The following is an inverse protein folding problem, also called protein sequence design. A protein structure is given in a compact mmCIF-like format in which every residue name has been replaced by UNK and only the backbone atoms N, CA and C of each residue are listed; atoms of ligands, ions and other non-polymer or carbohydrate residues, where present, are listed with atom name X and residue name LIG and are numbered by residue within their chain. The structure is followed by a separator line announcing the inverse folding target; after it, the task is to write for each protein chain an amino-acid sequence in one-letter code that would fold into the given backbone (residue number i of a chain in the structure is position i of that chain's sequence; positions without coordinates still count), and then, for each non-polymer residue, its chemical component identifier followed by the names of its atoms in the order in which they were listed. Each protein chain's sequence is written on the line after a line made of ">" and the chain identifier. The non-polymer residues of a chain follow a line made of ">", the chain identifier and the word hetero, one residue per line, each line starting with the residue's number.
data_IF_932573953336
#
_entry.id   IF_932573953336
#
_cell.length_a   1.000
_cell.length_b   1.000
_cell.length_c   1.000
_cell.angle_alpha   90.00
_cell.angle_beta   90.00
_cell.angle_gamma   90.00
#
_symmetry.space_group_name_H-M   'P 1'
#
loop_
_entity.id
_entity.type
_entity.pdbx_description
1 polymer ?
#
# COMPACT_ATOMS: atom_id res chain seq x y z
N UNK A 1 19.60 -55.87 6.85
CA UNK A 1 20.41 -55.79 6.12
C UNK A 1 21.94 -54.75 6.79
N UNK A 2 22.96 -56.40 6.53
CA UNK A 2 24.18 -56.38 7.40
C UNK A 2 24.83 -55.15 6.99
N UNK A 3 25.66 -54.28 7.75
CA UNK A 3 26.72 -53.32 7.76
C UNK A 3 27.99 -53.36 6.49
N UNK A 4 28.38 -54.98 6.28
CA UNK A 4 29.21 -55.24 5.58
C UNK A 4 28.83 -54.33 3.99
N UNK A 5 27.36 -54.70 3.97
CA UNK A 5 27.10 -54.56 2.42
C UNK A 5 26.59 -52.92 1.89
N UNK A 6 26.63 -52.12 3.44
CA UNK A 6 26.78 -50.30 3.05
C UNK A 6 28.35 -50.46 3.62
N UNK A 7 29.19 -50.45 3.29
CA UNK A 7 31.11 -50.65 3.32
C UNK A 7 31.56 -50.96 1.72
N UNK A 8 30.59 -51.85 1.11
CA UNK A 8 31.09 -52.25 -0.10
C UNK A 8 30.32 -51.77 -1.30
N UNK A 9 28.78 -50.89 -1.18
CA UNK A 9 28.25 -49.65 -1.63
C UNK A 9 29.52 -48.60 -1.89
N UNK A 10 29.75 -48.14 -0.36
CA UNK A 10 30.52 -46.92 -0.51
C UNK A 10 31.83 -46.93 -1.21
N UNK A 11 32.70 -47.91 -1.14
CA UNK A 11 34.11 -48.27 -1.95
C UNK A 11 33.79 -48.28 -3.42
N UNK A 12 32.57 -48.86 -4.01
CA UNK A 12 32.33 -48.62 -5.26
C UNK A 12 31.65 -47.88 -5.66
N UNK A 13 31.14 -46.73 -5.08
CA UNK A 13 30.80 -45.64 -5.42
C UNK A 13 31.73 -44.60 -5.76
N UNK A 14 32.76 -44.86 -4.41
CA UNK A 14 34.12 -43.80 -4.55
C UNK A 14 34.98 -43.96 -5.68
N UNK A 15 35.04 -45.60 -5.95
CA UNK A 15 36.10 -46.30 -7.15
C UNK A 15 35.80 -45.42 -8.61
N UNK A 16 34.05 -45.67 -9.07
CA UNK A 16 33.87 -45.13 -9.93
C UNK A 16 33.48 -43.68 -9.93
N UNK A 17 33.75 -42.76 -8.79
CA UNK A 17 33.40 -41.16 -8.97
C UNK A 17 34.91 -40.57 -9.25
N UNK A 18 36.41 -41.64 -8.61
CA UNK A 18 37.28 -41.09 -9.09
C UNK A 18 38.00 -41.42 -10.90
N UNK A 19 37.26 -42.81 -11.33
CA UNK A 19 37.25 -43.26 -12.88
C UNK A 19 36.67 -42.29 -13.72
N UNK A 20 35.03 -41.54 -13.37
CA UNK A 20 34.67 -40.34 -13.96
C UNK A 20 35.43 -39.44 -13.73
N UNK A 21 35.77 -38.93 -12.90
CA UNK A 21 36.96 -37.77 -12.85
C UNK A 21 37.69 -37.59 -13.44
N UNK A 22 38.91 -38.33 -13.24
CA UNK A 22 40.16 -39.36 -14.53
C UNK A 22 39.84 -39.13 -16.03
N UNK A 23 38.80 -39.77 -16.30
CA UNK A 23 38.03 -39.32 -17.75
C UNK A 23 37.71 -38.10 -18.04
N UNK A 24 37.48 -37.20 -17.19
CA UNK A 24 36.98 -35.94 -17.53
C UNK A 24 37.89 -34.83 -17.42
N UNK A 25 38.99 -35.07 -16.97
CA UNK A 25 40.07 -34.02 -16.96
C UNK A 25 40.96 -34.40 -18.24
N UNK A 26 40.92 -35.26 -18.86
CA UNK A 26 41.43 -36.26 -20.05
C UNK A 26 40.48 -35.49 -21.14
N UNK A 27 39.55 -34.83 -21.01
CA UNK A 27 38.83 -34.49 -22.21
C UNK A 27 38.79 -32.72 -22.00
N UNK A 28 39.56 -32.31 -20.94
CA UNK A 28 39.33 -30.75 -20.73
C UNK A 28 40.97 -30.34 -21.33
N UNK A 29 41.96 -30.80 -21.54
CA UNK A 29 43.12 -30.71 -21.79
C UNK A 29 42.85 -30.67 -23.57
N UNK A 30 41.43 -30.87 -24.58
CA UNK A 30 41.53 -31.02 -25.83
C UNK A 30 40.60 -29.66 -26.14
N UNK A 31 40.98 -28.84 -26.22
CA UNK A 31 40.61 -27.88 -27.32
C UNK A 31 41.12 -26.04 -26.58
N UNK A 32 42.01 -25.51 -26.93
CA UNK A 32 42.03 -24.26 -27.29
C UNK A 32 40.63 -23.49 -27.53
N UNK A 33 40.46 -22.11 -26.86
CA UNK A 33 39.36 -21.61 -27.33
C UNK A 33 38.73 -20.65 -26.60
N UNK A 34 39.49 -19.43 -26.83
CA UNK A 34 38.57 -18.16 -25.52
C UNK A 34 37.34 -18.21 -25.16
N UNK A 35 36.80 -18.86 -24.54
CA UNK A 35 34.94 -18.67 -23.92
C UNK A 35 35.28 -19.06 -22.50
N UNK A 36 36.11 -19.72 -22.03
CA UNK A 36 36.04 -20.78 -20.83
C UNK A 36 36.77 -20.01 -19.25
N UNK A 37 36.52 -18.11 -19.34
CA UNK A 37 37.29 -18.14 -17.94
C UNK A 37 35.75 -17.32 -17.22
N UNK A 38 34.77 -17.54 -17.62
CA UNK A 38 33.54 -17.21 -16.92
C UNK A 38 32.71 -18.12 -16.36
N UNK A 39 33.05 -20.16 -16.47
CA UNK A 39 32.41 -20.80 -15.71
C UNK A 39 33.32 -21.24 -14.59
N UNK A 40 34.61 -20.87 -14.53
CA UNK A 40 35.18 -21.38 -13.26
C UNK A 40 35.18 -20.53 -12.11
N UNK A 41 34.20 -19.49 -11.81
CA UNK A 41 34.11 -18.71 -10.92
C UNK A 41 32.45 -19.16 -9.96
N UNK A 42 32.04 -20.11 -10.48
CA UNK A 42 30.78 -21.00 -10.00
C UNK A 42 30.61 -22.54 -8.95
N UNK A 43 32.04 -22.24 -9.03
CA UNK A 43 32.97 -23.96 -8.23
C UNK A 43 33.73 -23.57 -7.26
N UNK A 44 33.65 -22.67 -6.72
CA UNK A 44 34.84 -22.46 -5.39
C UNK A 44 33.80 -21.99 -4.30
N UNK A 45 32.85 -21.51 -4.29
CA UNK A 45 32.26 -21.00 -2.69
C UNK A 45 31.12 -21.99 -2.48
N UNK A 46 31.83 -23.47 -2.35
CA UNK A 46 30.68 -24.45 -1.47
C UNK A 46 31.67 -25.52 -0.66
N UNK A 47 33.14 -24.74 0.03
CA UNK A 47 34.29 -25.02 0.78
C UNK A 47 34.50 -24.17 2.24
N UNK A 48 33.29 -23.61 2.74
CA UNK A 48 34.24 -23.30 3.82
C UNK A 48 32.89 -22.80 4.63
N UNK A 49 32.07 -24.15 5.37
CA UNK A 49 31.67 -24.27 7.03
C UNK A 49 32.05 -25.89 7.08
N UNK A 50 32.73 -25.86 7.23
CA UNK A 50 33.05 -27.01 8.96
C UNK A 50 33.17 -26.89 10.08
N UNK A 51 32.42 -26.51 10.97
CA UNK A 51 32.38 -26.34 11.87
C UNK A 51 30.76 -25.73 13.09
N UNK A 52 30.28 -26.75 12.96
CA UNK A 52 29.18 -27.57 14.03
C UNK A 52 28.30 -28.51 14.24
N UNK A 53 28.63 -29.51 14.65
CA UNK A 53 27.70 -30.51 14.93
C UNK A 53 26.75 -30.31 15.59
N UNK A 54 25.36 -30.58 14.85
CA UNK A 54 24.50 -30.74 15.92
C UNK A 54 24.12 -31.90 16.40
N UNK A 55 23.67 -31.56 18.04
CA UNK A 55 23.42 -31.85 19.08
C UNK A 55 22.12 -32.62 18.71
N UNK A 56 22.27 -34.07 18.91
CA UNK A 56 20.66 -34.55 19.13
C UNK A 56 20.02 -33.59 19.62
N UNK A 57 18.20 -33.62 19.68
CA UNK A 57 17.43 -33.47 21.05
C UNK A 57 17.41 -34.79 21.89
N UNK A 58 17.82 -34.69 23.46
CA UNK A 58 17.45 -35.34 24.10
C UNK A 58 15.76 -35.21 24.26
N UNK A 59 15.09 -36.67 24.33
CA UNK A 59 13.91 -37.00 25.09
C UNK A 59 12.94 -36.61 25.92
N UNK A 60 12.00 -35.59 26.03
CA UNK A 60 11.48 -34.81 27.43
C UNK A 60 11.29 -36.03 28.38
N UNK A 61 11.58 -35.30 29.18
CA UNK A 61 11.14 -35.97 30.67
C UNK A 61 9.97 -36.55 31.05
N UNK A 62 9.47 -37.79 31.60
CA UNK A 62 8.62 -38.13 31.66
C UNK A 62 7.73 -37.30 33.17
N UNK A 63 6.65 -36.64 32.64
CA UNK A 63 5.83 -36.22 33.39
C UNK A 63 4.55 -36.90 33.95
N UNK A 64 4.85 -38.42 34.50
CA UNK A 64 3.50 -38.87 35.14
C UNK A 64 4.19 -38.81 36.70
N UNK A 65 3.42 -38.38 37.51
CA UNK A 65 3.25 -37.84 39.24
C UNK A 65 4.11 -36.57 39.61
N UNK A 66 3.30 -35.28 39.42
CA UNK A 66 3.95 -34.87 40.77
C UNK A 66 2.18 -33.70 40.91
N UNK A 67 1.82 -34.03 42.18
CA UNK A 67 0.36 -33.84 42.72
C UNK A 67 0.31 -32.16 42.81
N UNK A 68 -0.08 -31.87 42.90
CA UNK A 68 -0.76 -29.90 43.46
C UNK A 68 0.10 -29.18 44.50
N UNK A 69 -0.63 -28.27 44.30
CA UNK A 69 -0.37 -26.79 44.48
C UNK A 69 0.77 -26.14 43.93
N UNK A 70 0.80 -25.11 42.74
CA UNK A 70 0.97 -24.17 42.94
C UNK A 70 -0.27 -22.76 42.62
N UNK A 71 -0.23 -21.89 43.15
CA UNK A 71 -0.94 -21.12 43.01
C UNK A 71 -0.44 -20.02 41.55
N UNK A 72 -1.97 -19.78 41.20
CA UNK A 72 -1.90 -19.02 40.02
C UNK A 72 -1.43 -17.60 40.34
N UNK A 73 -0.42 -17.71 38.98
CA UNK A 73 0.77 -16.35 39.64
C UNK A 73 0.16 -15.06 38.85
N UNK A 74 -0.51 -14.00 39.34
CA UNK A 74 -1.06 -12.89 38.97
C UNK A 74 -0.34 -12.02 38.06
N UNK A 75 -0.63 -12.48 36.52
CA UNK A 75 -0.72 -11.76 35.56
C UNK A 75 -1.90 -11.27 35.50
N UNK A 76 -1.50 -9.50 35.32
CA UNK A 76 -2.38 -8.63 34.94
C UNK A 76 -3.03 -8.42 33.33
N UNK A 77 -4.56 -8.38 33.90
CA UNK A 77 -4.91 -8.28 32.51
C UNK A 77 -4.47 -7.91 31.02
N UNK A 78 -4.41 -8.30 29.89
CA UNK A 78 -3.77 -7.67 28.85
C UNK A 78 -5.11 -6.49 29.05
N UNK A 79 -4.51 -5.68 28.86
CA UNK A 79 -5.83 -3.77 28.96
C UNK A 79 -6.67 -3.99 27.65
N UNK A 80 -7.76 -4.78 27.90
CA UNK A 80 -8.99 -4.62 26.57
C UNK A 80 -9.03 -3.38 26.40
N UNK A 81 -8.45 -3.35 24.91
CA UNK A 81 -8.47 -1.19 24.60
C UNK A 81 -10.17 -1.57 24.25
N UNK A 82 -10.62 -0.27 24.96
CA UNK A 82 -11.49 0.06 25.27
C UNK A 82 -11.79 0.62 24.13
N UNK A 83 -13.11 0.17 23.42
CA UNK A 83 -13.45 0.65 21.86
C UNK A 83 -14.14 2.29 22.32
N UNK A 84 -13.67 3.44 22.21
CA UNK A 84 -14.83 4.63 21.81
C UNK A 84 -15.31 5.41 21.18
N UNK A 85 -16.11 6.11 21.04
CA UNK A 85 -16.46 6.87 19.70
C UNK A 85 -15.74 8.22 19.41
N UNK A 86 -16.06 7.64 18.40
CA UNK A 86 -15.16 9.36 16.95
C UNK A 86 -15.95 10.14 16.44
N UNK A 87 -15.73 10.97 15.85
CA UNK A 87 -16.53 11.99 14.76
C UNK A 87 -15.96 11.42 13.71
N UNK A 88 -16.74 11.28 12.41
CA UNK A 88 -16.11 11.17 11.24
C UNK A 88 -16.48 11.71 10.55
N UNK A 89 -15.51 12.43 9.42
CA UNK A 89 -15.67 13.72 8.53
C UNK A 89 -15.20 13.28 7.60
N UNK A 90 -15.56 13.60 6.26
CA UNK A 90 -15.52 13.30 4.81
C UNK A 90 -15.37 14.90 4.16
N UNK A 91 -14.35 14.80 2.83
CA UNK A 91 -14.57 15.70 2.14
C UNK A 91 -13.72 14.85 0.90
N UNK A 92 -15.17 14.58 -0.10
CA UNK A 92 -14.80 13.91 -1.05
C UNK A 92 -14.75 15.06 -2.51
N UNK A 93 -13.85 14.98 -3.34
CA UNK A 93 -13.79 16.19 -4.71
C UNK A 93 -14.12 14.85 -5.63
N UNK A 94 -15.08 15.83 -7.28
CA UNK A 94 -14.92 14.67 -8.21
C UNK A 94 -14.45 15.92 -9.37
N UNK A 95 -13.55 16.09 -9.84
CA UNK A 95 -13.48 17.03 -11.25
C UNK A 95 -13.56 16.33 -12.27
N UNK A 96 -14.28 16.68 -13.22
CA UNK A 96 -14.68 16.19 -14.67
C UNK A 96 -14.49 16.83 -15.79
N UNK A 97 -15.29 18.57 -15.52
CA UNK A 97 -14.95 19.45 -16.51
C UNK A 97 -14.28 20.25 -16.79
N UNK A 98 -12.51 19.76 -16.86
CA UNK A 98 -11.32 20.01 -17.44
C UNK A 98 -11.55 20.98 -18.56
N UNK A 99 -11.01 22.03 -18.34
CA UNK A 99 -10.49 22.50 -20.04
C UNK A 99 -9.88 21.98 -20.91
N UNK A 100 -9.18 21.30 -20.65
CA UNK A 100 -8.04 20.16 -21.10
C UNK A 100 -8.21 18.46 -20.71
N UNK A 101 -8.86 18.28 -21.67
CA UNK A 101 -8.71 16.40 -21.19
C UNK A 101 -9.96 15.73 -20.54
N UNK A 102 -11.17 16.56 -20.84
CA UNK A 102 -11.67 16.04 -19.69
C UNK A 102 -12.21 14.70 -19.37
N UNK A 103 -12.63 14.07 -18.27
CA UNK A 103 -12.63 12.57 -18.02
C UNK A 103 -14.76 12.69 -17.79
N UNK A 104 -15.01 11.15 -17.84
CA UNK A 104 -16.20 11.19 -18.15
C UNK A 104 -16.86 10.91 -16.68
N UNK A 105 -16.16 10.01 -15.27
CA UNK A 105 -16.78 9.46 -14.49
C UNK A 105 -16.65 9.99 -12.94
N UNK A 106 -15.61 11.35 -12.80
CA UNK A 106 -15.17 11.72 -11.34
C UNK A 106 -16.62 12.49 -10.68
N UNK A 107 -17.07 13.33 -11.53
CA UNK A 107 -18.47 13.54 -10.80
C UNK A 107 -19.20 12.12 -10.10
N UNK A 108 -19.73 11.34 -11.22
CA UNK A 108 -20.53 10.06 -10.41
C UNK A 108 -19.59 9.35 -9.26
N UNK A 109 -18.65 9.27 -9.69
CA UNK A 109 -17.45 8.58 -8.60
C UNK A 109 -17.64 9.21 -7.39
N UNK A 110 -17.44 10.75 -7.14
CA UNK A 110 -17.49 11.43 -5.75
C UNK A 110 -19.32 11.51 -5.19
N UNK A 111 -19.92 11.50 -6.23
CA UNK A 111 -21.58 11.28 -5.66
C UNK A 111 -22.33 10.02 -5.02
N UNK A 112 -21.43 8.87 -5.98
CA UNK A 112 -21.36 7.57 -5.36
C UNK A 112 -20.70 7.42 -3.86
N UNK A 113 -19.47 8.03 -4.00
CA UNK A 113 -18.43 7.55 -2.43
C UNK A 113 -19.60 8.36 -1.17
N UNK A 114 -19.65 9.67 -1.61
CA UNK A 114 -19.97 10.41 -0.51
C UNK A 114 -21.58 9.95 0.00
N UNK A 115 -22.27 9.19 -0.99
CA UNK A 115 -23.48 8.68 -0.49
C UNK A 115 -23.40 7.55 0.09
N UNK A 116 -22.30 6.59 -0.29
CA UNK A 116 -22.01 5.53 0.43
C UNK A 116 -21.53 5.64 2.31
N UNK A 117 -20.85 6.63 2.27
CA UNK A 117 -19.86 7.35 3.28
C UNK A 117 -20.71 7.83 4.28
N UNK A 118 -22.20 8.75 4.00
CA UNK A 118 -23.40 8.87 4.75
C UNK A 118 -23.76 8.12 5.47
N UNK A 119 -24.18 7.01 4.50
CA UNK A 119 -24.93 5.64 4.94
C UNK A 119 -23.81 4.81 5.99
N UNK A 120 -23.02 5.45 5.95
CA UNK A 120 -21.98 4.56 7.02
C UNK A 120 -21.63 5.75 8.33
N UNK A 121 -22.15 6.58 8.42
CA UNK A 121 -22.08 7.48 9.64
C UNK A 121 -20.78 8.54 9.95
N UNK A 122 -20.44 9.28 8.37
CA UNK A 122 -20.06 9.92 8.14
C UNK A 122 -20.29 11.28 7.96
N UNK A 123 -19.99 12.69 8.19
CA UNK A 123 -20.12 13.87 8.24
C UNK A 123 -19.34 14.28 6.84
N UNK A 124 -20.29 14.22 5.58
CA UNK A 124 -19.55 14.10 4.33
C UNK A 124 -19.93 15.59 3.57
N UNK A 125 -18.89 15.99 2.96
CA UNK A 125 -18.54 17.35 2.33
C UNK A 125 -18.61 17.09 1.17
N UNK A 126 -19.27 16.96 -0.42
CA UNK A 126 -19.10 16.43 -1.58
C UNK A 126 -18.74 17.81 -2.41
N UNK A 127 -17.56 18.02 -3.38
CA UNK A 127 -18.01 18.95 -4.10
C UNK A 127 -17.22 18.48 -5.55
N UNK A 128 -17.12 19.42 -6.70
CA UNK A 128 -17.28 18.75 -7.88
C UNK A 128 -16.96 20.06 -8.87
N UNK A 129 -16.15 19.46 -9.59
CA UNK A 129 -15.74 20.23 -11.04
C UNK A 129 -15.07 21.91 -10.09
N UNK A 130 -14.15 21.74 -9.31
CA UNK A 130 -13.51 22.91 -8.96
C UNK A 130 -12.26 23.48 -9.89
N UNK A 131 -12.24 24.72 -9.66
CA UNK A 131 -11.19 25.66 -9.68
C UNK A 131 -10.07 25.36 -9.16
N UNK A 132 -9.47 25.72 -9.01
CA UNK A 132 -7.60 26.04 -8.11
C UNK A 132 -8.42 26.37 -6.67
N UNK A 133 -8.88 27.93 -6.75
CA UNK A 133 -9.01 28.37 -5.49
C UNK A 133 -10.26 28.10 -4.84
N UNK A 134 -11.36 27.61 -5.41
CA UNK A 134 -12.46 26.19 -4.81
C UNK A 134 -12.15 25.28 -4.55
N UNK A 135 -10.66 24.63 -4.95
CA UNK A 135 -10.33 23.14 -4.55
C UNK A 135 -9.61 23.82 -2.69
N UNK A 136 -8.70 25.00 -3.04
CA UNK A 136 -8.07 25.53 -1.45
C UNK A 136 -8.59 25.71 -0.55
N UNK A 137 -10.36 26.29 -0.52
CA UNK A 137 -11.03 27.04 0.34
C UNK A 137 -11.84 25.14 0.66
N UNK A 138 -12.19 24.49 0.24
CA UNK A 138 -12.91 22.93 0.07
C UNK A 138 -11.89 22.21 1.25
N UNK A 139 -10.41 22.51 0.82
CA UNK A 139 -9.19 21.36 2.04
C UNK A 139 -9.40 22.54 2.84
N UNK A 140 -9.43 23.68 2.92
CA UNK A 140 -9.49 24.85 4.16
C UNK A 140 -10.60 24.36 5.13
N UNK A 141 -11.60 24.53 4.54
CA UNK A 141 -12.91 24.25 5.29
C UNK A 141 -12.91 22.70 5.93
N UNK A 142 -12.41 21.84 5.24
CA UNK A 142 -12.02 20.46 6.17
C UNK A 142 -11.12 20.56 6.64
N UNK A 143 -10.16 20.73 6.71
CA UNK A 143 -9.54 21.22 7.69
C UNK A 143 -10.26 21.79 9.04
N UNK A 144 -11.19 23.36 9.03
CA UNK A 144 -11.44 23.71 9.72
C UNK A 144 -12.42 22.55 11.22
N UNK A 145 -13.03 21.80 10.06
CA UNK A 145 -13.84 20.81 10.65
C UNK A 145 -13.24 19.90 11.36
N UNK A 146 -12.02 19.51 10.66
CA UNK A 146 -11.49 18.48 11.16
C UNK A 146 -10.68 19.18 12.81
N UNK A 147 -10.66 20.02 12.64
CA UNK A 147 -10.31 20.78 14.41
C UNK A 147 -11.19 21.02 15.04
N UNK A 148 -12.42 20.83 14.63
CA UNK A 148 -13.93 21.30 15.49
C UNK A 148 -13.89 20.30 16.18
N UNK A 149 -13.56 18.89 15.50
CA UNK A 149 -13.76 17.84 16.16
C UNK A 149 -13.00 17.02 17.19
N UNK A 150 -12.83 15.89 18.20
CA UNK A 150 -12.09 15.59 19.21
C UNK A 150 -10.66 14.95 18.66
N UNK A 151 -9.75 14.74 19.32
CA UNK A 151 -8.55 14.91 18.60
C UNK A 151 -8.69 13.30 18.15
N UNK A 152 -9.26 12.25 18.25
CA UNK A 152 -8.95 10.85 17.72
C UNK A 152 -10.03 10.55 16.69
N UNK A 153 -10.65 11.84 16.10
CA UNK A 153 -11.31 11.05 14.93
C UNK A 153 -11.06 10.50 13.45
N UNK A 154 -12.01 10.37 12.88
CA UNK A 154 -11.58 9.47 11.40
C UNK A 154 -12.24 10.67 10.72
N UNK A 155 -10.92 11.11 9.69
CA UNK A 155 -10.93 12.15 8.43
C UNK A 155 -10.76 11.33 7.59
N UNK A 156 -11.85 11.31 6.30
CA UNK A 156 -11.61 10.79 5.06
C UNK A 156 -11.31 12.13 4.12
N UNK A 157 -10.16 11.92 3.16
CA UNK A 157 -10.02 12.76 2.27
C UNK A 157 -10.45 11.94 0.63
N UNK A 158 -11.65 12.24 -0.48
CA UNK A 158 -11.20 10.93 -1.62
C UNK A 158 -11.09 12.14 -2.07
N UNK A 159 -10.25 11.77 -3.43
CA UNK A 159 -10.48 12.65 -5.01
C UNK A 159 -10.54 11.59 -5.98
N UNK A 160 -11.39 12.26 -6.99
CA UNK A 160 -11.51 11.72 -8.39
C UNK A 160 -11.11 12.89 -9.51
N UNK A 161 -9.70 12.65 -10.13
CA UNK A 161 -9.98 13.11 -11.87
C UNK A 161 -9.15 12.68 -12.11
N UNK A 162 -8.24 14.30 -12.78
CA UNK A 162 -6.71 14.28 -12.84
C UNK A 162 -5.42 14.21 -11.71
N UNK A 163 -4.25 13.74 -12.12
CA UNK A 163 -3.27 14.27 -11.42
C UNK A 163 -2.18 14.07 -12.06
N UNK A 164 -1.13 14.51 -11.25
CA UNK A 164 0.12 14.22 -11.74
C UNK A 164 1.42 14.13 -10.74
N UNK A 165 2.92 14.08 -11.17
CA UNK A 165 3.54 14.12 -10.26
C UNK A 165 4.63 14.32 -10.81
N UNK A 166 5.85 15.56 -9.76
CA UNK A 166 6.74 15.72 -9.96
C UNK A 166 8.08 15.89 -8.93
N UNK A 167 9.34 15.30 -9.70
CA UNK A 167 10.15 15.48 -8.31
C UNK A 167 9.56 14.43 -7.04
N UNK A 168 9.03 13.56 -7.58
CA UNK A 168 8.13 12.49 -6.16
C UNK A 168 7.36 13.20 -5.40
N UNK A 169 6.43 14.07 -6.00
CA UNK A 169 5.88 14.72 -5.30
C UNK A 169 4.13 14.88 -6.14
N UNK A 170 2.97 15.04 -5.36
CA UNK A 170 1.54 14.75 -5.95
C UNK A 170 0.81 15.94 -5.89
N UNK A 171 0.35 15.70 -7.35
CA UNK A 171 -0.37 17.37 -7.55
C UNK A 171 -1.82 16.54 -7.62
N UNK A 172 -2.94 17.63 -7.39
CA UNK A 172 -4.01 17.43 -8.14
C UNK A 172 -4.52 18.37 -8.88
N UNK A 173 -5.03 18.08 -9.71
CA UNK A 173 -5.45 19.48 -11.20
C UNK A 173 -6.83 19.68 -10.54
N UNK A 174 -6.91 21.23 -10.92
CA UNK A 174 -8.26 21.76 -10.82
C UNK A 174 -8.99 21.91 -12.38
N UNK A 175 -9.86 22.14 -12.89
CA UNK A 175 -10.53 21.93 -13.88
C UNK A 175 -9.86 23.24 -14.61
N UNK A 176 -9.40 23.68 -14.48
CA UNK A 176 -8.89 25.69 -15.10
C UNK A 176 -7.29 25.29 -14.93
N UNK A 177 -7.02 23.71 -16.03
CA UNK A 177 -6.02 23.39 -15.93
C UNK A 177 -5.44 23.70 -17.54
N UNK A 178 -5.86 24.64 -18.05
CA UNK A 178 -4.82 25.61 -19.53
C UNK A 178 -4.05 26.08 -18.95
N UNK A 179 -3.73 26.23 -18.11
CA UNK A 179 -2.37 26.82 -17.44
C UNK A 179 -1.35 26.32 -17.04
N UNK A 180 -1.73 24.90 -17.02
CA UNK A 180 -0.62 23.79 -16.47
C UNK A 180 0.07 23.45 -18.03
N UNK A 181 1.09 23.96 -18.21
CA UNK A 181 2.08 23.38 -19.45
C UNK A 181 3.41 23.04 -19.16
N UNK A 182 3.73 23.08 -18.25
CA UNK A 182 5.62 22.53 -17.12
C UNK A 182 5.04 22.57 -15.88
N UNK A 183 6.58 21.26 -15.80
CA UNK A 183 6.35 21.30 -14.42
C UNK A 183 6.58 22.97 -13.19
N UNK A 184 6.45 23.66 -13.59
CA UNK A 184 6.83 24.84 -12.81
C UNK A 184 5.39 25.51 -13.04
N UNK A 185 4.65 25.27 -13.35
CA UNK A 185 3.01 25.72 -13.50
C UNK A 185 2.34 24.88 -12.62
N UNK A 186 2.38 23.34 -12.68
CA UNK A 186 2.08 22.64 -11.85
C UNK A 186 2.17 22.81 -10.45
N UNK A 187 3.19 23.00 -10.01
CA UNK A 187 3.89 23.30 -8.46
C UNK A 187 3.15 25.12 -8.14
N UNK A 188 2.26 25.60 -9.75
CA UNK A 188 1.57 26.91 -8.95
C UNK A 188 0.15 27.01 -9.38
N UNK A 189 -0.01 26.11 -10.20
CA UNK A 189 -1.70 26.32 -10.65
C UNK A 189 -2.11 24.69 -9.87
N UNK A 190 -1.75 23.46 -9.38
CA UNK A 190 -2.23 22.69 -8.93
C UNK A 190 -2.50 22.55 -7.16
N UNK A 191 -2.90 21.82 -6.66
CA UNK A 191 -3.27 21.20 -5.16
C UNK A 191 -1.99 20.52 -5.06
N UNK A 192 -0.79 20.40 -3.67
CA UNK A 192 0.62 20.11 -3.64
C UNK A 192 -0.66 18.64 -2.44
N UNK A 193 -0.79 17.74 -3.05
CA UNK A 193 -1.24 16.91 -2.11
C UNK A 193 -0.45 16.21 -0.83
N UNK A 194 0.90 16.17 -0.89
CA UNK A 194 1.71 15.58 -0.04
C UNK A 194 1.56 16.59 1.55
N UNK A 195 1.63 18.24 0.79
CA UNK A 195 1.75 19.28 2.09
C UNK A 195 0.49 19.56 2.38
N UNK A 196 -0.79 20.15 1.52
CA UNK A 196 -1.88 20.39 1.51
C UNK A 196 -2.62 19.66 1.86
N UNK A 197 -3.11 18.58 1.81
CA UNK A 197 -3.48 17.09 2.37
C UNK A 197 -3.33 16.69 3.57
N UNK A 198 -1.95 15.70 2.89
CA UNK A 198 -1.40 14.53 3.74
C UNK A 198 -0.80 15.85 4.88
N UNK A 199 0.02 16.56 5.02
CA UNK A 199 0.84 17.20 5.85
C UNK A 199 -0.54 18.44 6.39
N UNK A 200 -1.95 18.46 6.65
CA UNK A 200 -2.67 19.13 6.77
C UNK A 200 -3.18 18.30 8.09
N UNK A 201 -3.99 16.92 7.12
CA UNK A 201 -4.49 16.36 8.16
C UNK A 201 -3.89 15.53 9.32
N UNK A 202 -2.36 14.87 9.10
CA UNK A 202 -1.40 14.89 10.23
C UNK A 202 -1.09 15.53 11.44
N UNK A 203 -2.29 17.16 10.97
CA UNK A 203 -1.31 17.93 11.97
C UNK A 203 -2.63 18.44 12.57
N UNK A 204 -3.91 18.36 12.10
CA UNK A 204 -5.25 18.32 12.45
C UNK A 204 -5.64 17.45 13.30
N UNK A 205 -5.69 16.35 13.11
CA UNK A 205 -6.10 14.77 13.52
C UNK A 205 -5.28 14.25 13.62
N UNK A 206 -5.34 14.05 15.26
CA UNK A 206 -4.67 12.83 16.21
C UNK A 206 -5.60 11.51 15.92
N UNK A 207 -6.07 11.05 15.45
CA UNK A 207 -7.11 9.78 14.79
C UNK A 207 -6.54 9.27 13.45
N UNK A 208 -7.70 8.91 13.34
CA UNK A 208 -7.26 7.97 11.90
C UNK A 208 -7.46 9.11 10.48
N UNK A 209 -6.47 8.97 9.61
CA UNK A 209 -6.43 9.46 8.21
C UNK A 209 -6.82 8.93 7.41
N UNK A 210 -7.49 8.81 6.53
CA UNK A 210 -7.87 7.91 5.23
C UNK A 210 -7.69 8.97 3.86
N UNK A 211 -6.61 8.98 3.33
CA UNK A 211 -6.34 9.75 1.64
C UNK A 211 -6.60 8.83 0.44
N UNK A 212 -7.76 9.03 -0.10
CA UNK A 212 -7.92 8.17 -1.39
C UNK A 212 -7.81 8.81 -2.82
N UNK A 213 -6.66 8.48 -3.72
CA UNK A 213 -6.26 9.09 -4.69
C UNK A 213 -6.77 8.25 -6.07
N UNK A 214 -8.30 8.66 -6.32
CA UNK A 214 -8.59 7.60 -7.75
C UNK A 214 -7.98 8.76 -8.95
N UNK A 215 -6.50 9.18 -9.12
CA UNK A 215 -6.71 9.81 -10.01
C UNK A 215 -6.02 8.75 -11.19
N UNK A 216 -6.62 9.64 -12.73
CA UNK A 216 -5.91 9.50 -13.83
C UNK A 216 -4.53 10.48 -14.23
N UNK A 217 -3.98 10.03 -14.77
CA UNK A 217 -2.20 10.79 -14.41
C UNK A 217 -1.36 10.19 -16.12
N UNK A 218 -2.27 11.60 -17.09
CA UNK A 218 -1.86 11.78 -18.13
C UNK A 218 -1.03 13.06 -18.16
N UNK A 219 0.19 13.21 -18.83
CA UNK A 219 1.24 14.29 -18.90
C UNK A 219 0.05 15.71 -18.94
N UNK A 220 -0.31 16.60 -18.64
CA UNK A 220 -1.29 17.01 -18.82
C UNK A 220 -0.50 18.57 -19.49
N UNK A 221 0.50 18.35 -20.20
CA UNK A 221 1.16 19.84 -20.84
C UNK A 221 0.88 19.59 -22.06
N UNK A 222 0.21 20.14 -22.33
CA UNK A 222 0.01 20.21 -24.02
C UNK A 222 1.10 20.27 -24.87
N UNK A 223 1.82 19.60 -25.48
CA UNK A 223 2.88 19.09 -26.68
C UNK A 223 4.32 19.23 -25.46
N UNK A 224 4.32 19.09 -24.68
CA UNK A 224 5.38 18.65 -23.91
C UNK A 224 5.97 16.32 -24.06
N UNK A 225 7.34 16.84 -25.28
CA UNK A 225 7.56 15.25 -25.34
C UNK A 225 8.27 15.10 -24.00
N UNK A 226 9.00 15.77 -23.16
CA UNK A 226 9.32 15.51 -22.32
C UNK A 226 9.22 14.88 -21.36
N UNK A 227 9.18 13.55 -20.93
CA UNK A 227 9.09 12.37 -20.12
C UNK A 227 9.17 12.92 -18.57
N UNK A 228 7.62 13.14 -18.20
CA UNK A 228 7.55 12.95 -16.70
C UNK A 228 7.37 11.64 -16.36
N UNK A 229 8.15 11.33 -15.20
CA UNK A 229 7.48 9.74 -14.49
C UNK A 229 6.02 10.08 -14.42
N UNK A 230 5.69 9.06 -15.28
CA UNK A 230 3.73 8.82 -15.00
C UNK A 230 3.41 8.24 -13.62
N UNK A 231 2.65 8.48 -13.59
CA UNK A 231 1.77 8.24 -11.89
C UNK A 231 2.13 8.94 -10.88
N UNK A 232 1.56 8.08 -9.54
CA UNK A 232 1.57 9.04 -8.37
C UNK A 232 3.15 8.33 -7.77
N UNK A 233 3.96 9.56 -6.77
CA UNK A 233 4.76 9.19 -5.98
C UNK A 233 4.34 8.54 -4.99
N UNK A 234 4.75 7.52 -4.14
CA UNK A 234 4.62 7.36 -2.33
C UNK A 234 4.69 8.50 -1.96
N UNK A 235 4.10 9.05 -1.20
CA UNK A 235 4.05 10.14 -0.25
C UNK A 235 5.26 9.54 1.09
N UNK A 236 6.20 10.02 1.60
CA UNK A 236 7.03 9.79 2.59
C UNK A 236 5.94 9.59 3.48
N UNK A 237 6.77 8.67 4.44
CA UNK A 237 5.85 8.09 5.89
C UNK A 237 6.20 9.28 6.93
N UNK A 238 5.93 10.11 7.61
CA UNK A 238 6.05 10.95 8.25
C UNK A 238 7.42 10.70 9.47
N UNK A 239 8.12 11.68 9.57
CA UNK A 239 9.30 11.27 10.38
C UNK A 239 9.06 11.45 12.13
N UNK A 240 7.76 12.49 11.97
CA UNK A 240 7.49 13.04 13.44
C UNK A 240 6.23 13.44 13.11
N UNK A 241 4.76 12.54 13.94
CA UNK A 241 3.61 12.89 14.65
C UNK A 241 2.79 11.89 14.54
N UNK A 242 1.69 12.59 15.84
CA UNK A 242 0.49 12.02 16.35
C UNK A 242 -0.45 11.25 15.80
N UNK A 243 -0.90 11.54 14.68
CA UNK A 243 -2.21 10.47 14.38
C UNK A 243 -1.78 9.50 13.02
N UNK A 244 -2.80 8.37 12.88
CA UNK A 244 -2.54 7.44 11.96
C UNK A 244 -2.90 8.10 10.53
N UNK A 245 -2.17 7.16 9.67
CA UNK A 245 -2.30 7.84 8.25
C UNK A 245 -2.69 6.28 7.59
N UNK A 246 -3.42 6.15 6.70
CA UNK A 246 -3.96 5.02 5.36
C UNK A 246 -3.92 6.23 4.16
N UNK A 247 -3.50 5.95 2.68
CA UNK A 247 -3.14 6.46 1.93
C UNK A 247 -3.46 5.16 0.62
N UNK A 248 -4.76 5.39 0.06
CA UNK A 248 -5.26 4.50 -0.62
C UNK A 248 -4.84 4.80 -2.36
N UNK A 249 -3.70 4.18 -3.08
CA UNK A 249 -3.42 4.84 -4.39
C UNK A 249 -4.27 3.70 -5.30
N UNK A 250 -5.10 4.40 -6.65
CA UNK A 250 -5.93 3.42 -7.11
C UNK A 250 -4.86 2.72 -8.32
N UNK A 251 -4.06 2.91 -8.39
CA UNK A 251 -2.80 2.40 -8.70
C UNK A 251 -1.41 2.41 -9.10
N UNK A 252 -0.36 1.77 -9.30
CA UNK A 252 1.02 1.78 -8.82
C UNK A 252 1.75 3.49 -9.55
N UNK A 253 2.66 3.64 -8.80
CA UNK A 253 3.53 4.48 -8.84
C UNK A 253 3.96 4.43 -9.83
N UNK A 254 4.26 5.13 -11.41
CA UNK A 254 4.47 5.11 -13.10
C UNK A 254 3.54 5.13 -13.56
N UNK A 255 2.10 4.60 -13.25
CA UNK A 255 0.72 4.10 -13.88
C UNK A 255 -0.35 5.32 -13.57
N UNK A 256 -1.10 4.59 -14.38
CA UNK A 256 -2.35 5.38 -15.05
C UNK A 256 -3.46 4.55 -13.99
N UNK A 257 -4.96 4.92 -13.30
CA UNK A 257 -5.84 4.69 -13.22
C UNK A 257 -6.88 5.11 -14.30
N UNK A 258 -7.73 3.98 -14.21
CA UNK A 258 -8.47 3.90 -16.14
C UNK A 258 -10.08 4.37 -15.19
N UNK A 259 -10.57 5.79 -16.53
CA UNK A 259 -11.75 6.50 -15.50
C UNK A 259 -12.92 5.35 -16.50
N UNK A 260 -12.21 4.47 -17.26
CA UNK A 260 -13.26 2.90 -17.66
C UNK A 260 -13.41 2.69 -17.22
N UNK A 261 -14.45 1.71 -16.01
CA UNK A 261 -15.13 1.06 -14.99
C UNK A 261 -16.29 0.74 -15.41
N UNK A 262 -17.15 -0.70 -14.88
CA UNK A 262 -18.02 -1.27 -14.70
C UNK A 262 -19.18 0.15 -13.87
N UNK A 263 -20.47 0.13 -14.07
CA UNK A 263 -21.75 1.12 -13.31
C UNK A 263 -21.40 2.41 -13.71
N UNK A 264 -20.70 3.15 -14.74
CA UNK A 264 -20.73 4.28 -14.95
C UNK A 264 -19.50 4.91 -13.87
N UNK A 265 -18.93 4.16 -13.49
CA UNK A 265 -17.44 4.25 -12.35
C UNK A 265 -16.09 4.30 -13.03
N UNK A 266 -15.15 5.22 -12.66
CA UNK A 266 -13.59 4.67 -12.27
C UNK A 266 -13.30 3.19 -11.91
N UNK A 267 -12.53 2.22 -12.57
CA UNK A 267 -12.18 1.02 -12.13
C UNK A 267 -11.83 0.97 -10.76
N UNK A 268 -11.03 1.64 -10.18
CA UNK A 268 -11.04 1.71 -8.79
C UNK A 268 -12.22 1.78 -7.79
N UNK A 269 -13.07 3.37 -8.10
CA UNK A 269 -14.09 3.44 -7.43
C UNK A 269 -15.46 2.52 -7.31
N UNK A 270 -15.64 1.75 -8.66
CA UNK A 270 -16.37 0.81 -8.75
C UNK A 270 -16.11 -0.86 -7.55
N UNK A 271 -15.10 -0.94 -7.60
CA UNK A 271 -14.57 -1.52 -6.38
C UNK A 271 -14.60 -1.29 -5.28
N UNK A 272 -14.13 0.11 -4.72
CA UNK A 272 -14.35 0.99 -3.44
C UNK A 272 -15.53 0.90 -3.02
N UNK A 273 -16.70 0.79 -4.13
CA UNK A 273 -18.12 1.06 -3.61
C UNK A 273 -18.78 -0.22 -3.29
N UNK A 274 -18.55 -1.06 -4.23
CA UNK A 274 -18.53 -2.85 -3.82
C UNK A 274 -18.22 -3.35 -2.74
N UNK A 275 -17.42 -2.99 -1.98
CA UNK A 275 -16.93 -2.99 -0.51
C UNK A 275 -17.25 -2.30 0.28
N UNK A 276 -17.10 -0.84 0.39
CA UNK A 276 -17.91 -0.04 1.49
C UNK A 276 -19.53 -0.01 1.54
N UNK A 277 -20.70 -0.46 0.48
CA UNK A 277 -21.43 -0.83 0.07
C UNK A 277 -22.06 -2.21 1.29
N UNK A 278 -20.99 -3.47 1.23
CA UNK A 278 -21.00 -4.38 2.22
C UNK A 278 -20.57 -4.17 3.58
N UNK A 279 -19.56 -3.36 3.69
CA UNK A 279 -19.37 -2.87 5.14
C UNK A 279 -20.39 -2.79 6.09
N UNK A 280 -20.00 -3.21 7.52
CA UNK A 280 -20.87 -3.07 8.67
C UNK A 280 -20.37 -2.04 9.64
N UNK A 281 -20.78 -1.86 10.52
CA UNK A 281 -20.47 -0.58 11.37
C UNK A 281 -19.15 -1.26 12.53
N UNK A 282 -19.44 -2.33 11.89
CA UNK A 282 -18.22 -3.44 12.68
C UNK A 282 -16.84 -3.72 12.11
N UNK A 283 -16.83 -3.64 11.06
CA UNK A 283 -16.19 -3.70 9.66
C UNK A 283 -14.80 -2.65 10.06
N UNK A 284 -13.52 -3.32 10.05
CA UNK A 284 -12.30 -2.52 10.08
C UNK A 284 -12.06 -1.79 8.95
N UNK A 285 -11.77 -0.22 8.99
CA UNK A 285 -11.79 0.54 7.93
C UNK A 285 -10.48 0.37 7.10
N UNK A 286 -8.99 -0.24 7.77
CA UNK A 286 -8.56 -1.08 6.84
C UNK A 286 -8.30 -2.17 6.41
N UNK A 287 -9.10 -3.17 7.15
CA UNK A 287 -9.22 -4.50 6.44
C UNK A 287 -10.32 -3.98 4.78
N UNK A 288 -11.58 -3.39 5.07
CA UNK A 288 -11.98 -2.52 3.62
C UNK A 288 -11.13 -2.20 2.68
N UNK A 289 -10.21 -1.23 3.20
CA UNK A 289 -9.14 -0.48 2.60
C UNK A 289 -8.12 -1.89 1.67
N UNK A 290 -7.71 -3.04 2.13
CA UNK A 290 -7.36 -3.81 2.16
C UNK A 290 -7.87 -4.96 1.03
N UNK A 291 -8.86 -5.23 1.06
CA UNK A 291 -10.04 -5.71 0.41
C UNK A 291 -9.95 -5.25 -0.72
N UNK A 292 -10.66 -4.12 -1.16
CA UNK A 292 -10.49 -2.80 -2.32
C UNK A 292 -8.96 -2.79 -3.21
N UNK A 293 -8.18 -3.12 -2.55
CA UNK A 293 -6.81 -3.39 -3.34
C UNK A 293 -6.84 -4.73 -3.58
N UNK A 294 -7.24 -5.87 -3.28
CA UNK A 294 -6.79 -6.90 -3.61
C UNK A 294 -8.15 -7.05 -4.80
N UNK A 295 -9.45 -6.90 -4.70
CA UNK A 295 -10.26 -7.01 -5.87
C UNK A 295 -10.09 -6.37 -6.58
N UNK A 296 -9.41 -5.03 -6.68
CA UNK A 296 -8.77 -3.84 -7.71
C UNK A 296 -7.90 -4.59 -8.57
N UNK A 297 -6.93 -4.88 -7.75
CA UNK A 297 -5.18 -6.43 -8.66
C UNK A 297 -6.22 -6.94 -8.98
N UNK A 298 -6.98 -7.98 -8.37
CA UNK A 298 -7.21 -9.04 -8.84
C UNK A 298 -8.53 -8.97 -10.43
N UNK A 299 -9.31 -7.40 -10.44
CA UNK A 299 -10.30 -7.50 -11.27
C UNK A 299 -10.13 -6.95 -12.45
N UNK A 300 -8.39 -6.15 -12.40
CA UNK A 300 -8.39 -5.04 -13.27
C UNK A 300 -7.07 -5.34 -13.51
N UNK A 301 -6.45 -4.46 -14.60
CA UNK A 301 -5.08 -3.96 -14.98
C UNK A 301 -4.28 -3.20 -13.48
N UNK A 302 -4.71 -3.14 -13.46
CA UNK A 302 -4.29 -1.69 -12.19
C UNK A 302 -3.82 -2.31 -10.94
N UNK A 303 -2.79 -1.90 -10.97
CA UNK A 303 -1.83 -1.73 -9.52
C UNK A 303 -1.94 -1.51 -8.03
N UNK A 304 -2.99 -1.29 -7.60
CA UNK A 304 -3.54 -0.82 -6.29
C UNK A 304 -2.67 -0.70 -5.27
N UNK A 305 -1.87 0.48 -4.28
CA UNK A 305 -1.45 0.72 -3.48
C UNK A 305 -1.38 1.38 -2.39
N UNK A 306 -1.42 0.51 -1.04
CA UNK A 306 -1.68 1.51 -0.22
C UNK A 306 -0.46 1.42 0.50
N UNK A 307 -0.44 3.07 1.53
CA UNK A 307 0.63 3.09 2.52
C UNK A 307 -0.19 3.69 3.56
N UNK A 308 0.46 2.85 4.58
CA UNK A 308 0.04 3.11 6.47
C UNK A 308 1.19 3.33 7.06
N UNK A 309 0.39 4.11 8.07
CA UNK A 309 1.48 4.50 9.31
C UNK A 309 0.26 4.50 10.29
N UNK A 310 -0.21 3.46 10.78
CA UNK A 310 -1.60 3.30 11.41
C UNK A 310 -0.96 2.90 12.97
N UNK A 311 -1.45 3.43 13.92
CA UNK A 311 -1.40 3.37 15.06
C UNK A 311 -2.86 3.30 15.93
N UNK A 312 -3.74 3.16 15.06
CA UNK A 312 -5.10 3.32 15.63
C UNK A 312 -5.94 2.64 14.64
N UNK A 313 -6.71 1.72 15.33
CA UNK A 313 -7.90 0.83 14.09
C UNK A 313 -9.11 1.39 14.00
N UNK A 314 -9.90 1.83 13.78
CA UNK A 314 -11.40 1.89 13.54
C UNK A 314 -12.62 1.68 12.61
N UNK A 315 -13.34 1.16 12.85
CA UNK A 315 -14.16 0.57 12.03
C UNK A 315 -15.30 2.34 11.37
N UNK A 316 -16.25 1.40 10.76
CA UNK A 316 -16.77 2.69 9.99
C UNK A 316 -18.24 2.95 11.26
N UNK A 317 -18.65 2.36 12.09
CA UNK A 317 -19.45 2.72 13.22
C UNK A 317 -18.84 3.54 14.26
N UNK A 318 -17.58 4.10 13.92
CA UNK A 318 -17.39 5.21 14.76
C UNK A 318 -16.69 4.56 16.45
N UNK A 319 -16.19 3.33 16.36
CA UNK A 319 -15.38 2.68 17.33
C UNK A 319 -14.01 2.68 16.82
N UNK A 320 -12.76 3.28 17.61
CA UNK A 320 -11.68 2.84 17.27
C UNK A 320 -10.76 2.32 18.46
N UNK A 321 -9.73 1.97 18.06
CA UNK A 321 -8.78 1.10 19.29
C UNK A 321 -7.64 1.22 18.71
N UNK A 322 -6.93 1.33 20.18
CA UNK A 322 -5.19 1.38 20.11
C UNK A 322 -4.50 -0.60 20.15
N UNK A 323 -3.75 -0.43 18.76
CA UNK A 323 -3.29 -2.01 18.78
C UNK A 323 -2.88 -2.68 20.22
#
# INVERSE_FOLDING_TARGET
>A
MSSYLQRRIMIIIRHTFIAVAQSFFALVHFKSGSVMKKILAFFVIALLISGCKPSSPEPPPDTSKRSNDRQETDYPPVAQGTDYPVAQTALVIGNSAYEYRQLKNPINDARAVAETLEKLGFDVTVETDLNLQAMKDAISDFRSRLLATPKDDVGIFYYSGHGAQVEGQNYLLPIDNSRIRSEADLKKYAVHADEEISGMMKVTNAGMNIITLDACRDNPYAGSSKSLNRGLAQMPPPVKKRGSLLVAFATAPGKTASDAGPGNHGAYTYYLLDVLNKAQPTTLIDEAFSEVRDLVKQKTKQEPWLQTSLKQFCNFGGKCRQP
#
